data_IF_136757890786
#
_entry.id   IF_136757890786
#
_cell.length_a   1.000
_cell.length_b   1.000
_cell.length_c   1.000
_cell.angle_alpha   90.00
_cell.angle_beta   90.00
_cell.angle_gamma   90.00
#
_symmetry.space_group_name_H-M   'P 1'
#
loop_
_entity.id
_entity.type
_entity.pdbx_description
1 polymer ?
#
# COMPACT_ATOMS: atom_id res chain seq x y z
N UNK A 1 8.80 24.27 -15.04
CA UNK A 1 10.24 24.02 -14.80
C UNK A 1 10.24 23.92 -13.65
N UNK A 2 10.54 22.75 -12.51
CA UNK A 2 10.45 22.63 -10.83
C UNK A 2 8.80 21.45 -11.19
N UNK A 3 9.18 19.52 -11.40
CA UNK A 3 8.96 18.52 -11.44
C UNK A 3 9.68 17.34 -11.07
N UNK A 4 10.92 17.66 -10.69
CA UNK A 4 11.69 16.84 -10.04
C UNK A 4 11.92 16.34 -8.51
N UNK A 5 11.92 15.44 -8.14
CA UNK A 5 11.55 15.02 -6.94
C UNK A 5 10.26 14.99 -6.16
N UNK A 6 9.48 13.07 -6.27
CA UNK A 6 9.15 12.60 -5.23
C UNK A 6 8.77 11.33 -5.18
N UNK A 7 9.85 10.60 -5.13
CA UNK A 7 10.24 9.07 -5.33
C UNK A 7 9.51 8.37 -3.62
N UNK A 8 8.78 7.39 -3.84
CA UNK A 8 8.44 6.76 -2.49
C UNK A 8 8.04 7.13 -1.29
N UNK A 9 7.21 6.61 -0.85
CA UNK A 9 6.21 5.90 0.50
C UNK A 9 5.15 5.38 0.31
N UNK A 10 4.86 5.01 1.38
CA UNK A 10 3.11 4.87 2.10
C UNK A 10 2.60 3.53 1.32
N UNK A 11 2.59 2.20 1.80
CA UNK A 11 1.95 0.99 1.60
C UNK A 11 2.02 -0.03 2.43
N UNK A 12 1.56 0.34 3.79
CA UNK A 12 2.18 -0.90 4.63
C UNK A 12 0.83 -1.42 5.92
N UNK A 13 -0.34 -0.90 5.48
CA UNK A 13 -1.05 -1.33 6.74
C UNK A 13 -2.03 -2.43 6.14
N UNK A 14 -1.92 -3.01 5.43
CA UNK A 14 -3.07 -3.93 4.94
C UNK A 14 -2.78 -5.42 5.81
N UNK A 15 -1.24 -5.68 5.68
CA UNK A 15 -0.73 -7.04 5.84
C UNK A 15 -0.08 -7.32 7.37
N UNK A 16 -0.59 -6.36 8.50
CA UNK A 16 -0.16 -6.72 9.92
C UNK A 16 -1.72 -7.49 10.34
N UNK A 17 -2.73 -8.01 9.42
CA UNK A 17 -3.82 -8.70 10.06
C UNK A 17 -3.97 -9.97 9.78
N UNK A 18 -2.83 -10.98 9.07
CA UNK A 18 -2.75 -12.46 8.51
C UNK A 18 -1.48 -12.86 9.77
N UNK A 19 -0.81 -12.15 10.41
CA UNK A 19 0.30 -12.88 10.78
C UNK A 19 0.41 -12.34 12.54
N UNK A 20 -0.86 -12.46 13.03
CA UNK A 20 -1.39 -13.02 14.61
C UNK A 20 -0.70 -14.11 15.22
N UNK A 21 0.74 -14.58 15.20
CA UNK A 21 0.52 -15.65 15.91
C UNK A 21 1.58 -15.48 17.55
N UNK A 22 1.64 -13.84 17.96
CA UNK A 22 2.10 -13.30 19.01
C UNK A 22 1.44 -11.88 19.02
N UNK A 23 0.96 -11.07 19.93
CA UNK A 23 0.71 -10.48 20.08
C UNK A 23 1.46 -9.42 19.84
N UNK A 24 2.66 -9.26 20.41
CA UNK A 24 4.10 -8.48 20.22
C UNK A 24 4.45 -8.22 18.72
N UNK A 25 4.37 -9.38 17.28
CA UNK A 25 4.91 -9.23 16.53
C UNK A 25 3.58 -7.90 15.75
N UNK A 26 2.59 -8.33 15.96
CA UNK A 26 0.87 -7.61 15.71
C UNK A 26 1.61 -6.07 16.08
N UNK A 27 1.85 -5.72 17.63
CA UNK A 27 2.08 -4.47 18.29
C UNK A 27 3.30 -4.11 17.17
N UNK A 28 4.36 -4.30 17.05
CA UNK A 28 5.50 -3.77 16.31
C UNK A 28 5.05 -3.01 14.73
N UNK A 29 4.45 -4.35 14.31
CA UNK A 29 3.52 -4.48 13.16
C UNK A 29 2.79 -2.73 12.51
N UNK A 30 1.85 -2.92 13.65
CA UNK A 30 0.93 -2.26 13.77
C UNK A 30 1.36 -0.57 13.83
N UNK A 31 2.44 -0.45 14.96
CA UNK A 31 3.11 0.73 15.00
C UNK A 31 3.99 1.40 14.09
N UNK A 32 4.77 0.21 13.45
CA UNK A 32 5.39 0.76 11.67
C UNK A 32 4.47 0.68 10.69
N UNK A 33 3.30 0.57 11.16
CA UNK A 33 2.60 0.61 9.84
C UNK A 33 1.41 2.24 9.87
N UNK A 34 1.49 2.64 11.14
CA UNK A 34 0.93 3.64 11.93
C UNK A 34 1.86 5.04 11.59
N UNK A 35 2.79 4.36 11.83
CA UNK A 35 3.65 5.33 11.58
C UNK A 35 3.82 6.15 9.99
N UNK A 36 4.37 4.95 9.24
CA UNK A 36 4.08 5.15 7.62
C UNK A 36 2.79 5.95 6.92
N UNK A 37 1.60 5.76 7.91
CA UNK A 37 0.52 6.35 7.15
C UNK A 37 0.55 7.73 7.87
N UNK A 38 0.55 8.00 9.13
CA UNK A 38 1.24 9.13 9.94
C UNK A 38 1.60 9.76 8.90
N UNK A 39 3.04 9.37 9.16
CA UNK A 39 4.26 10.26 7.94
C UNK A 39 3.56 10.47 6.47
N UNK A 40 3.18 10.02 6.08
CA UNK A 40 2.09 10.37 4.74
C UNK A 40 1.03 11.52 4.86
N UNK A 41 0.39 10.96 6.01
CA UNK A 41 -0.49 12.43 5.93
C UNK A 41 0.11 13.64 6.79
N UNK A 42 1.04 13.58 7.46
CA UNK A 42 1.83 14.47 7.63
C UNK A 42 2.96 15.48 6.35
N UNK A 43 2.97 14.37 5.39
CA UNK A 43 3.64 14.98 4.47
C UNK A 43 2.76 15.29 3.43
N UNK A 44 1.52 15.51 3.58
CA UNK A 44 0.27 15.91 2.58
C UNK A 44 -0.30 17.11 3.60
N UNK A 45 -0.35 17.23 4.96
CA UNK A 45 -0.24 18.21 5.88
C UNK A 45 0.59 19.56 5.65
N UNK A 46 1.85 19.24 5.54
CA UNK A 46 3.00 20.07 5.40
C UNK A 46 2.84 20.82 4.28
N UNK A 47 2.03 19.65 2.77
CA UNK A 47 2.13 20.55 1.40
C UNK A 47 0.59 21.42 1.17
N UNK A 48 -0.24 21.20 2.59
CA UNK A 48 -1.48 22.24 2.17
C UNK A 48 -0.71 23.38 3.22
N UNK A 49 -0.37 24.20 1.89
CA UNK A 49 -0.18 25.83 2.45
C UNK A 49 -0.90 26.37 3.94
N UNK A 50 -2.11 25.95 3.69
CA UNK A 50 -3.37 26.67 4.73
C UNK A 50 -3.55 25.37 5.46
N UNK A 51 -3.19 24.57 6.53
CA UNK A 51 -3.34 23.38 7.27
C UNK A 51 -4.95 23.79 8.19
N UNK A 52 -4.90 25.00 8.43
CA UNK A 52 -6.13 25.23 9.60
C UNK A 52 -7.73 25.02 8.50
N UNK A 53 -7.47 25.69 7.56
CA UNK A 53 -8.73 24.89 6.69
C UNK A 53 -8.64 23.88 5.99
N UNK A 54 -8.40 22.86 6.09
CA UNK A 54 -8.33 21.35 5.77
C UNK A 54 -9.35 21.10 6.76
N UNK A 55 -9.80 21.65 7.89
CA UNK A 55 -10.89 20.74 8.08
C UNK A 55 -12.08 20.76 7.91
N UNK A 56 -12.17 21.91 7.39
CA UNK A 56 -13.54 22.49 6.25
C UNK A 56 -13.63 21.17 5.04
N UNK A 57 -12.19 20.39 5.02
CA UNK A 57 -12.82 19.33 4.25
C UNK A 57 -13.55 18.08 4.61
N UNK A 58 -13.90 17.63 5.99
CA UNK A 58 -14.33 16.93 6.27
C UNK A 58 -15.80 16.90 6.21
N UNK A 59 -16.08 18.47 6.12
CA UNK A 59 -18.32 18.52 5.58
C UNK A 59 -18.82 18.54 4.69
N UNK A 60 -17.61 17.47 3.69
CA UNK A 60 -18.30 17.02 2.43
C UNK A 60 -18.29 16.33 1.86
N UNK A 61 -18.20 15.09 2.32
CA UNK A 61 -17.82 13.73 1.75
C UNK A 61 -18.18 12.75 0.78
N UNK A 62 -19.42 13.02 0.55
CA UNK A 62 -20.11 12.92 -0.86
C UNK A 62 -19.05 13.64 -1.84
N UNK A 63 -18.68 14.68 -2.04
CA UNK A 63 -17.69 15.48 -3.66
C UNK A 63 -16.43 14.99 -3.75
N UNK A 64 -16.01 14.72 -2.60
CA UNK A 64 -14.10 14.49 -2.36
C UNK A 64 -13.68 13.12 -1.77
N UNK A 65 -12.95 12.40 -2.90
CA UNK A 65 -12.51 11.23 -2.57
C UNK A 65 -11.15 11.63 -1.31
N UNK A 66 -11.02 12.90 -1.39
CA UNK A 66 -9.93 12.89 -0.02
C UNK A 66 -10.12 12.81 1.38
N UNK A 67 -12.02 13.63 0.91
CA UNK A 67 -12.68 13.81 2.31
C UNK A 67 -12.71 12.31 2.73
N UNK A 68 -12.72 11.50 1.97
CA UNK A 68 -13.34 10.15 2.49
C UNK A 68 -12.00 9.44 3.00
N UNK A 69 -10.79 9.71 2.32
CA UNK A 69 -9.40 9.25 2.95
C UNK A 69 -9.37 9.27 4.39
N UNK A 70 -9.86 10.36 4.56
CA UNK A 70 -9.58 11.24 6.07
C UNK A 70 -10.51 10.62 6.78
N UNK A 71 -11.81 10.44 6.92
CA UNK A 71 -12.58 9.88 7.57
C UNK A 71 -12.78 8.66 7.59
N UNK A 72 -12.09 7.57 6.95
CA UNK A 72 -11.21 6.13 6.72
C UNK A 72 -10.06 6.55 8.00
N UNK A 73 -9.57 7.40 7.94
CA UNK A 73 -8.04 7.32 8.45
C UNK A 73 -8.29 7.49 10.07
N UNK A 74 -9.10 8.45 10.67
CA UNK A 74 -9.18 8.66 12.09
C UNK A 74 -9.75 6.78 12.38
N UNK A 75 -10.50 6.80 11.90
CA UNK A 75 -10.99 4.67 12.96
C UNK A 75 -9.65 3.80 12.40
N UNK A 76 -9.11 3.89 11.15
CA UNK A 76 -8.13 3.15 10.80
C UNK A 76 -7.08 3.17 12.02
N UNK A 77 -6.53 4.47 12.24
CA UNK A 77 -5.85 4.71 13.71
C UNK A 77 -6.23 3.96 14.85
N UNK A 78 -7.44 4.57 15.16
CA UNK A 78 -8.06 4.01 16.45
C UNK A 78 -8.34 2.76 16.58
N UNK A 79 -8.60 2.25 15.65
CA UNK A 79 -8.62 0.31 15.34
C UNK A 79 -7.51 -0.23 15.87
N UNK A 80 -6.35 0.55 15.00
CA UNK A 80 -5.28 0.20 14.90
C UNK A 80 -4.66 -0.25 16.53
N UNK A 81 -4.30 1.31 16.69
CA UNK A 81 -3.88 1.51 18.22
C UNK A 81 -4.64 0.37 19.21
N UNK A 82 -5.79 0.42 18.99
CA UNK A 82 -7.08 -0.67 19.81
C UNK A 82 -6.45 -1.99 19.96
N UNK A 83 -5.97 -2.32 18.93
CA UNK A 83 -4.96 -3.50 18.69
C UNK A 83 -4.31 -3.77 19.27
N UNK A 84 -2.86 -2.87 19.12
CA UNK A 84 -1.47 -2.73 20.04
C UNK A 84 -2.28 -2.79 21.35
N UNK A 85 -2.62 -1.96 21.73
CA UNK A 85 -3.43 -1.87 23.34
C UNK A 85 -3.81 -3.35 23.85
N UNK A 86 -4.91 -4.09 23.38
CA UNK A 86 -5.52 -5.43 23.81
C UNK A 86 -4.94 -6.45 22.83
N UNK A 87 -3.88 -6.49 22.58
CA UNK A 87 -2.94 -7.36 22.35
C UNK A 87 -3.76 -8.64 20.92
N UNK A 88 -4.85 -7.67 20.23
CA UNK A 88 -5.62 -8.83 19.15
C UNK A 88 -7.31 -8.74 19.26
N UNK A 89 -7.68 -9.46 18.04
CA UNK A 89 -8.75 -9.96 18.16
C UNK A 89 -9.57 -8.83 17.04
N UNK A 90 -11.23 -8.63 17.53
CA UNK A 90 -12.35 -8.16 16.20
C UNK A 90 -11.13 -6.62 15.89
N UNK A 91 -10.34 -5.76 16.74
CA UNK A 91 -9.75 -4.37 16.02
C UNK A 91 -8.72 -4.46 14.88
N UNK A 92 -8.06 -6.22 15.14
CA UNK A 92 -7.23 -6.39 13.76
C UNK A 92 -7.84 -6.75 12.70
N UNK A 93 -8.83 -7.56 13.14
CA UNK A 93 -9.78 -7.42 11.69
C UNK A 93 -10.21 -5.97 11.05
N UNK A 94 -10.68 -5.30 11.90
CA UNK A 94 -11.41 -3.85 11.87
C UNK A 94 -10.09 -3.25 11.31
N UNK A 95 -9.17 -2.91 11.34
CA UNK A 95 -7.99 -2.41 11.22
C UNK A 95 -7.77 -3.01 9.96
N UNK A 96 -7.52 -4.16 9.66
CA UNK A 96 -7.21 -4.92 8.22
C UNK A 96 -8.11 -4.46 7.00
N UNK A 97 -9.27 -4.29 7.08
CA UNK A 97 -10.84 -3.73 6.72
C UNK A 97 -10.33 -2.21 6.08
N UNK A 98 -10.40 -1.46 6.64
CA UNK A 98 -10.03 0.23 6.74
C UNK A 98 -8.55 0.50 6.32
N UNK A 99 -7.45 -0.60 6.95
CA UNK A 99 -6.42 -0.41 5.86
C UNK A 99 -6.90 -0.40 4.09
N UNK A 100 -7.38 -1.42 3.76
CA UNK A 100 -8.13 -2.09 1.98
C UNK A 100 -8.53 -0.36 1.70
N UNK A 101 -9.75 -0.11 2.66
CA UNK A 101 -10.71 0.96 2.31
C UNK A 101 -9.90 2.02 1.95
N UNK A 102 -8.53 2.53 3.42
CA UNK A 102 -8.16 3.64 2.77
C UNK A 102 -6.97 3.43 1.75
N UNK A 103 -7.12 2.36 1.35
CA UNK A 103 -5.73 1.85 0.41
C UNK A 103 -6.83 2.22 -0.76
N UNK A 104 -8.11 1.78 -1.29
CA UNK A 104 -8.83 1.91 -2.07
C UNK A 104 -9.35 3.58 -2.08
N UNK A 105 -9.22 4.32 -0.92
CA UNK A 105 -9.33 6.15 -1.38
C UNK A 105 -8.37 6.49 -1.98
N UNK A 106 -6.95 6.19 -1.46
CA UNK A 106 -5.92 6.65 -2.04
C UNK A 106 -6.12 5.79 -4.09
N UNK A 107 -6.09 5.01 -4.45
CA UNK A 107 -6.71 4.35 -5.81
C UNK A 107 -7.22 5.55 -6.32
N UNK A 108 -8.65 5.67 -5.89
CA UNK A 108 -9.70 6.44 -6.53
C UNK A 108 -9.38 8.07 -6.43
N UNK A 109 -8.01 8.78 -5.61
CA UNK A 109 -7.97 10.14 -5.49
C UNK A 109 -6.72 10.13 -6.71
N UNK A 110 -6.32 9.14 -7.41
CA UNK A 110 -5.66 8.83 -8.35
C UNK A 110 -6.36 9.07 -9.90
N UNK A 111 -7.26 8.24 -9.24
CA UNK A 111 -8.21 7.60 -10.81
C UNK A 111 -8.92 9.33 -10.98
N UNK A 112 -9.58 10.38 -10.15
CA UNK A 112 -9.76 11.52 -10.10
C UNK A 112 -8.74 12.29 -10.40
N UNK A 113 -8.06 12.07 -10.58
CA UNK A 113 -6.46 13.15 -11.28
C UNK A 113 -7.24 14.14 -12.53
N UNK A 114 -6.34 14.75 -12.30
CA UNK A 114 -6.20 15.68 -13.60
C UNK A 114 -5.78 14.83 -15.27
N UNK A 115 -4.53 14.17 -14.68
CA UNK A 115 -3.72 13.47 -15.89
C UNK A 115 -4.52 12.12 -16.10
N UNK A 116 -4.35 12.10 -17.77
CA UNK A 116 -5.17 11.48 -18.60
C UNK A 116 -4.66 10.01 -18.09
N UNK A 117 -3.00 9.84 -18.04
CA UNK A 117 -2.89 8.31 -17.39
C UNK A 117 -3.54 7.37 -15.98
N UNK A 118 -4.03 8.54 -15.20
CA UNK A 118 -3.97 7.85 -14.09
C UNK A 118 -5.74 7.77 -14.16
N UNK A 119 -6.56 8.88 -14.77
CA UNK A 119 -7.93 8.63 -15.19
C UNK A 119 -8.39 6.96 -15.20
N UNK A 120 -7.61 5.75 -16.09
CA UNK A 120 -8.03 4.91 -16.43
C UNK A 120 -8.69 3.79 -14.84
N UNK A 121 -10.09 3.27 -15.26
CA UNK A 121 -10.37 2.51 -13.76
C UNK A 121 -9.43 1.33 -13.08
N UNK A 122 -8.61 0.88 -13.86
CA UNK A 122 -7.43 0.19 -13.84
C UNK A 122 -6.42 0.58 -12.78
N UNK A 123 -6.53 2.12 -12.41
CA UNK A 123 -5.20 2.19 -11.71
C UNK A 123 -5.32 1.92 -10.23
N UNK A 124 -6.59 2.09 -10.11
CA UNK A 124 -7.47 1.49 -8.39
C UNK A 124 -6.63 -0.25 -8.15
N UNK A 125 -7.47 -1.32 -9.37
CA UNK A 125 -6.58 -2.30 -8.75
C UNK A 125 -5.41 -2.67 -9.00
N UNK A 126 -4.54 -1.83 -9.62
CA UNK A 126 -2.86 -1.84 -9.64
C UNK A 126 -2.39 -1.59 -8.00
N UNK A 127 -3.21 -0.03 -7.53
CA UNK A 127 -2.89 0.32 -6.66
C UNK A 127 -2.71 -0.49 -5.52
N UNK A 128 -4.29 -1.31 -5.04
CA UNK A 128 -4.11 -2.17 -4.62
C UNK A 128 -3.23 -3.17 -4.12
N UNK A 129 -2.96 -3.97 -5.72
CA UNK A 129 -2.54 -5.54 -5.69
C UNK A 129 -0.68 -4.49 -5.28
N UNK A 130 -0.14 -3.67 -6.08
CA UNK A 130 0.95 -2.99 -5.35
C UNK A 130 0.90 -2.71 -4.20
N UNK A 131 -0.26 -2.40 -3.10
CA UNK A 131 -0.17 -2.40 -1.80
C UNK A 131 0.03 -3.55 -0.78
N UNK A 132 -0.54 -4.46 -1.53
CA UNK A 132 -0.65 -6.07 -1.05
C UNK A 132 0.74 -6.16 -1.38
N UNK A 133 1.47 -6.83 -2.13
CA UNK A 133 3.02 -6.85 -2.34
C UNK A 133 4.15 -6.51 -1.52
N UNK A 134 3.72 -5.00 -1.61
CA UNK A 134 4.50 -4.39 -0.85
C UNK A 134 4.07 -4.76 1.15
N UNK A 135 3.27 -4.81 1.16
CA UNK A 135 3.13 -5.40 2.64
C UNK A 135 3.33 -6.96 2.92
N UNK A 136 3.19 -7.85 1.74
CA UNK A 136 3.54 -9.02 1.66
C UNK A 136 5.25 -9.17 1.90
N UNK A 137 5.87 -8.53 1.12
CA UNK A 137 7.11 -8.51 0.90
C UNK A 137 7.95 -7.90 2.51
N UNK A 138 7.48 -6.94 2.87
CA UNK A 138 7.63 -6.21 4.50
C UNK A 138 7.80 -7.24 5.88
N UNK A 139 6.11 -8.33 5.34
CA UNK A 139 6.08 -9.77 6.86
C UNK A 139 6.81 -10.49 6.38
N UNK A 140 7.44 -10.65 5.69
CA UNK A 140 8.58 -11.71 5.56
C UNK A 140 10.11 -11.07 5.74
N UNK A 141 10.44 -9.84 5.58
CA UNK A 141 11.87 -9.54 5.81
C UNK A 141 11.93 -9.20 7.18
N UNK A 142 10.66 -9.65 8.19
CA UNK A 142 10.29 -9.72 9.73
C UNK A 142 10.35 -11.27 10.10
N UNK A 143 11.54 -12.10 10.09
CA UNK A 143 11.73 -13.60 10.56
C UNK A 143 11.92 -13.63 11.82
N UNK A 144 12.09 -12.62 13.06
CA UNK A 144 12.38 -12.59 13.97
C UNK A 144 11.11 -12.55 15.09
N UNK A 145 9.53 -12.62 14.82
CA UNK A 145 8.76 -12.84 15.40
C UNK A 145 7.93 -13.59 15.64
N UNK A 146 7.66 -14.34 14.62
CA UNK A 146 6.92 -15.87 14.42
C UNK A 146 7.06 -17.22 13.26
N UNK A 147 6.95 -18.26 13.69
CA UNK A 147 7.15 -19.20 13.57
C UNK A 147 6.25 -19.68 12.09
N UNK A 148 5.25 -18.85 12.41
CA UNK A 148 3.59 -19.31 11.74
C UNK A 148 3.93 -18.59 10.28
N UNK A 149 4.13 -17.71 10.20
CA UNK A 149 4.89 -17.01 8.47
C UNK A 149 5.46 -17.48 8.18
N UNK A 150 6.48 -18.39 8.70
CA UNK A 150 7.39 -19.19 7.62
C UNK A 150 7.08 -19.99 7.05
N UNK A 151 5.79 -20.75 7.42
CA UNK A 151 5.15 -21.46 6.24
C UNK A 151 3.94 -21.36 5.64
N UNK A 152 3.33 -20.71 6.37
CA UNK A 152 2.19 -20.05 5.17
C UNK A 152 2.40 -19.22 3.92
N UNK A 153 4.03 -19.17 3.50
CA UNK A 153 4.40 -18.11 3.08
C UNK A 153 4.74 -17.41 1.47
N UNK A 154 5.18 -19.08 0.97
CA UNK A 154 5.56 -18.80 -0.15
C UNK A 154 4.31 -18.62 -1.47
N UNK A 155 3.30 -19.34 -1.28
CA UNK A 155 2.30 -19.59 -2.02
C UNK A 155 1.41 -18.24 -2.23
N UNK A 156 1.10 -18.06 -1.08
CA UNK A 156 0.56 -16.49 -0.71
C UNK A 156 1.38 -15.38 -1.04
N UNK A 157 2.52 -15.50 -1.01
CA UNK A 157 3.42 -14.17 -1.54
C UNK A 157 3.28 -14.35 -3.31
N UNK A 158 3.59 -15.45 -3.89
CA UNK A 158 3.31 -15.83 -5.28
C UNK A 158 2.04 -15.33 -6.00
N UNK A 159 1.18 -15.67 -5.16
CA UNK A 159 -0.19 -15.32 -5.79
C UNK A 159 -0.43 -13.57 -5.95
N UNK A 160 0.08 -13.10 -4.77
CA UNK A 160 -0.19 -11.55 -4.55
C UNK A 160 1.11 -11.08 -5.77
N UNK A 161 1.82 -11.66 -5.59
CA UNK A 161 2.81 -11.64 -7.32
C UNK A 161 2.19 -11.35 -8.73
N UNK A 162 1.81 -12.52 -9.07
CA UNK A 162 0.78 -12.56 -9.97
C UNK A 162 -0.27 -11.67 -10.30
N UNK A 163 -1.05 -11.64 -8.82
CA UNK A 163 -2.20 -10.68 -9.24
C UNK A 163 -1.69 -9.12 -9.55
N UNK A 164 -0.64 -8.49 -9.02
CA UNK A 164 0.18 -7.62 -9.17
C UNK A 164 0.40 -7.38 -11.21
N UNK A 165 1.13 -8.24 -11.11
CA UNK A 165 1.59 -8.68 -12.84
C UNK A 165 0.45 -8.57 -14.06
N UNK A 166 -0.14 -9.45 -13.46
CA UNK A 166 -2.03 -9.16 -14.03
C UNK A 166 -3.03 -8.01 -13.85
N UNK A 167 -2.97 -7.56 -12.28
CA UNK A 167 -3.33 -5.88 -12.91
C UNK A 167 -2.92 -4.95 -13.57
N UNK A 168 -0.77 -4.92 -13.98
CA UNK A 168 -0.15 -4.01 -14.52
C UNK A 168 -0.59 -4.35 -16.40
N UNK A 169 -0.62 -5.75 -16.54
CA UNK A 169 -1.13 -6.08 -18.02
C UNK A 169 -2.54 -5.75 -18.00
N UNK A 170 -3.37 -5.70 -17.24
CA UNK A 170 -4.60 -4.72 -18.00
C UNK A 170 -4.88 -3.67 -17.61
N UNK A 171 -3.69 -3.03 -16.64
CA UNK A 171 -3.94 -1.43 -16.79
C UNK A 171 -3.67 -0.74 -18.07
N UNK A 172 -1.99 -1.69 -18.47
CA UNK A 172 -1.45 -0.87 -19.59
C UNK A 172 -2.07 -1.02 -21.10
N UNK A 173 -2.56 -2.58 -20.95
CA UNK A 173 -3.47 -2.83 -22.55
C UNK A 173 -5.05 -1.89 -22.05
N UNK A 174 -5.62 -1.02 -21.25
CA UNK A 174 -6.63 -0.48 -21.23
C UNK A 174 -6.16 1.25 -21.38
N UNK A 175 -5.31 1.39 -20.98
CA UNK A 175 -4.54 2.71 -21.57
C UNK A 175 -4.37 2.75 -22.75
N UNK A 176 -4.11 1.72 -23.33
CA UNK A 176 -3.18 1.24 -25.21
C UNK A 176 -4.52 1.69 -25.89
N UNK A 177 -5.59 1.02 -25.66
CA UNK A 177 -6.93 0.94 -25.89
C UNK A 177 -7.73 2.08 -26.09
N UNK A 178 -7.77 2.99 -24.80
CA UNK A 178 -8.61 3.98 -24.39
C UNK A 178 -7.40 5.19 -24.74
N UNK A 179 -6.96 5.40 -25.61
CA UNK A 179 -6.50 6.95 -26.22
C UNK A 179 -5.26 7.49 -25.42
N UNK A 180 -4.48 7.38 -24.81
CA UNK A 180 -3.47 8.33 -24.53
C UNK A 180 -2.79 8.84 -25.46
N UNK A 181 -2.11 10.05 -25.85
CA UNK A 181 -1.90 10.66 -26.52
C UNK A 181 -0.61 9.79 -27.39
N UNK A 182 -0.30 9.16 -28.64
CA UNK A 182 0.85 8.61 -28.84
C UNK A 182 2.38 9.05 -28.27
N UNK A 183 2.43 10.42 -28.21
CA UNK A 183 3.35 10.92 -27.70
C UNK A 183 4.04 10.40 -26.01
N UNK A 184 3.15 10.49 -25.55
CA UNK A 184 2.75 10.42 -24.04
C UNK A 184 2.98 8.70 -23.86
N UNK A 185 2.41 7.73 -24.67
CA UNK A 185 2.88 6.32 -24.87
C UNK A 185 4.62 6.19 -25.09
N UNK A 186 4.75 6.70 -25.95
CA UNK A 186 5.96 6.25 -26.25
C UNK A 186 7.37 6.78 -25.41
N UNK A 187 6.81 7.96 -23.98
CA UNK A 187 7.71 7.77 -23.21
C UNK A 187 7.51 6.99 -22.69
N UNK A 188 6.16 6.55 -21.75
CA UNK A 188 5.54 5.64 -21.33
C UNK A 188 5.93 4.22 -21.44
N UNK A 189 6.04 3.76 -22.33
CA UNK A 189 6.58 2.16 -22.61
C UNK A 189 7.81 1.95 -22.27
N UNK A 190 9.39 2.64 -22.38
CA UNK A 190 10.60 2.33 -22.08
C UNK A 190 10.66 2.45 -20.55
N UNK A 191 9.85 3.47 -19.84
CA UNK A 191 9.64 3.35 -18.15
C UNK A 191 9.27 2.34 -17.85
N UNK A 192 7.42 1.64 -18.21
CA UNK A 192 6.82 0.87 -18.14
C UNK A 192 7.47 -0.13 -17.88
N UNK A 193 8.47 -0.91 -18.88
CA UNK A 193 8.99 -2.06 -18.85
C UNK A 193 9.80 -2.05 -17.64
N UNK A 194 10.51 -0.96 -17.45
CA UNK A 194 11.68 -0.59 -15.99
C UNK A 194 10.80 -0.58 -14.81
N UNK A 195 9.68 -0.02 -15.00
CA UNK A 195 9.06 0.37 -13.69
C UNK A 195 8.46 -0.65 -13.17
N UNK A 196 8.06 -1.57 -14.35
CA UNK A 196 7.72 -3.63 -14.34
C UNK A 196 8.83 -3.98 -12.96
N UNK A 197 9.53 -3.94 -13.99
CA UNK A 197 11.27 -4.72 -13.37
C UNK A 197 11.25 -3.99 -12.05
N UNK A 198 11.62 -2.80 -11.60
CA UNK A 198 11.87 -2.25 -10.45
C UNK A 198 10.81 -2.83 -9.53
N UNK A 199 9.96 -2.85 -9.88
CA UNK A 199 8.45 -2.92 -8.73
C UNK A 199 8.34 -4.22 -8.81
N UNK A 200 9.09 -5.32 -9.69
CA UNK A 200 8.72 -6.21 -9.30
C UNK A 200 10.03 -6.84 -9.31
N UNK A 201 11.20 -6.52 -8.97
CA UNK A 201 12.39 -6.93 -8.47
C UNK A 201 12.35 -6.42 -7.12
N UNK A 202 12.20 -5.42 -6.54
CA UNK A 202 12.24 -4.92 -5.16
C UNK A 202 11.72 -6.09 -3.76
N UNK A 203 9.97 -6.28 -4.77
CA UNK A 203 9.60 -6.92 -3.66
C UNK A 203 9.93 -8.63 -3.69
N UNK A 204 10.21 -8.93 -5.22
CA UNK A 204 11.07 -10.72 -5.25
C UNK A 204 12.12 -10.70 -4.73
N UNK A 205 13.62 -9.33 -4.46
CA UNK A 205 14.46 -9.42 -3.53
C UNK A 205 14.21 -9.45 -2.13
N UNK A 206 13.29 -8.67 -1.65
CA UNK A 206 12.66 -8.71 -0.30
C UNK A 206 12.17 -10.09 0.23
N UNK A 207 11.09 -11.07 -0.58
CA UNK A 207 10.73 -12.35 -0.45
C UNK A 207 12.12 -13.27 -0.22
N UNK A 208 13.08 -13.37 -1.24
CA UNK A 208 14.13 -13.79 -1.68
C UNK A 208 14.97 -13.56 -0.37
N UNK A 209 15.80 -12.72 -0.06
CA UNK A 209 15.78 -12.04 1.42
C UNK A 209 15.73 -12.61 2.52
N UNK A 210 14.61 -12.74 3.04
CA UNK A 210 13.30 -13.06 3.76
C UNK A 210 13.44 -14.78 3.74
N UNK A 211 13.64 -14.74 2.75
CA UNK A 211 13.91 -16.39 2.69
C UNK A 211 15.27 -16.96 3.59
N UNK A 212 16.27 -16.62 2.38
CA UNK A 212 17.31 -16.70 3.10
C UNK A 212 17.75 -16.29 4.44
N UNK A 213 17.30 -15.08 4.91
CA UNK A 213 17.24 -14.63 6.64
C UNK A 213 16.49 -15.82 6.95
N UNK A 214 15.07 -15.83 6.76
CA UNK A 214 14.79 -17.05 8.00
C UNK A 214 14.93 -18.35 7.72
N UNK A 215 15.82 -18.90 6.69
CA UNK A 215 16.75 -19.91 6.51
C UNK A 215 17.75 -20.23 7.01
N UNK A 216 18.92 -18.99 7.33
CA UNK A 216 20.18 -19.20 7.76
C UNK A 216 19.95 -18.99 9.34
N UNK A 217 18.84 -18.75 10.00
CA UNK A 217 18.60 -18.85 11.49
C UNK A 217 17.99 -19.92 12.18
N UNK A 218 18.42 -20.95 11.78
CA UNK A 218 17.57 -21.81 12.28
C UNK A 218 17.83 -22.35 13.78
N UNK A 219 18.27 -21.46 14.55
CA UNK A 219 19.06 -22.06 15.96
C UNK A 219 19.23 -20.31 17.11
N UNK A 220 18.21 -19.70 16.99
CA UNK A 220 18.47 -18.74 18.18
C UNK A 220 16.90 -18.31 18.34
#
# INVERSE_FOLDING_TARGET
MQLHRRRHRHRLLFFATLAAGSADAYRIMALVALAFVGGGLTCVWLEIGRPLRAINVFFHPQTSWMTREGIVAVPLFLCALAGVWFGGGVFVGMAALLGVVFLYCQGRILQASRHSAWREPKIVPLILATGFVEGAGWLRCWPLSCPATRRAGWPACCSVLILRRIAWTLYFKAIEKNGLPKMAMNILRPFGAKFEMLGQLAPEILIVAGIFYGGVLPGL
#
